data_IF_559225922171
#
_entry.id   IF_559225922171
#
_cell.length_a   1.000
_cell.length_b   1.000
_cell.length_c   1.000
_cell.angle_alpha   90.00
_cell.angle_beta   90.00
_cell.angle_gamma   90.00
#
_symmetry.space_group_name_H-M   'P 1'
#
loop_
_entity.id
_entity.type
_entity.pdbx_description
1 polymer ?
#
# COMPACT_ATOMS: atom_id res chain seq x y z
N UNK A 1 -56.96 71.00 -63.00
CA UNK A 1 -56.65 71.33 -61.39
C UNK A 1 -56.49 69.90 -60.53
N UNK A 2 -56.56 68.93 -60.79
CA UNK A 2 -56.60 67.59 -60.37
C UNK A 2 -55.66 66.59 -60.16
N UNK A 3 -54.46 66.02 -60.91
CA UNK A 3 -53.44 65.50 -61.04
C UNK A 3 -52.67 65.39 -59.74
N UNK A 4 -51.94 66.52 -59.93
CA UNK A 4 -50.98 67.53 -58.67
C UNK A 4 -51.15 67.15 -57.19
N UNK A 5 -52.86 67.55 -57.11
CA UNK A 5 -53.38 67.39 -55.83
C UNK A 5 -53.34 66.02 -55.07
N UNK A 6 -53.62 65.36 -56.32
CA UNK A 6 -53.87 63.08 -55.71
C UNK A 6 -52.61 63.01 -55.77
N UNK A 7 -51.06 63.29 -56.39
CA UNK A 7 -49.85 62.99 -56.23
C UNK A 7 -49.03 63.44 -54.90
N UNK A 8 -49.30 64.59 -54.75
CA UNK A 8 -49.35 64.77 -53.05
C UNK A 8 -49.71 64.69 -51.99
N UNK A 9 -51.02 63.93 -51.92
CA UNK A 9 -51.44 63.26 -51.23
C UNK A 9 -51.13 61.62 -51.21
N UNK A 10 -51.02 61.00 -52.04
CA UNK A 10 -50.38 59.75 -52.08
C UNK A 10 -49.15 59.56 -51.42
N UNK A 11 -47.98 60.92 -52.19
CA UNK A 11 -46.80 60.71 -51.47
C UNK A 11 -46.70 61.30 -49.43
N UNK A 12 -47.73 62.13 -49.63
CA UNK A 12 -47.84 62.39 -48.01
C UNK A 12 -48.11 60.80 -46.95
N UNK A 13 -49.30 60.13 -47.93
CA UNK A 13 -49.69 58.71 -46.77
C UNK A 13 -48.60 58.02 -46.76
N UNK A 14 -47.69 58.09 -48.17
CA UNK A 14 -46.12 57.08 -48.57
C UNK A 14 -45.25 57.33 -47.32
N UNK A 15 -45.47 58.43 -46.92
CA UNK A 15 -44.01 59.19 -46.22
C UNK A 15 -44.42 59.31 -44.21
N UNK A 16 -45.36 58.97 -44.04
CA UNK A 16 -46.22 58.83 -42.45
C UNK A 16 -46.16 57.24 -42.22
N UNK A 17 -46.58 56.27 -43.65
CA UNK A 17 -46.40 54.79 -43.44
C UNK A 17 -44.58 54.51 -42.74
N UNK A 18 -43.97 55.32 -43.42
CA UNK A 18 -42.25 55.05 -43.21
C UNK A 18 -41.52 55.02 -42.23
N UNK A 19 -42.43 56.72 -41.41
CA UNK A 19 -42.20 56.90 -39.72
C UNK A 19 -42.79 55.56 -38.50
N UNK A 20 -43.39 55.27 -38.85
CA UNK A 20 -44.30 54.07 -38.47
C UNK A 20 -43.50 52.52 -38.19
N UNK A 21 -43.07 52.19 -39.90
CA UNK A 21 -42.37 51.11 -40.12
C UNK A 21 -41.03 50.98 -39.26
N UNK A 22 -40.51 52.11 -39.13
CA UNK A 22 -38.98 52.51 -38.67
C UNK A 22 -39.59 52.52 -36.99
N UNK A 23 -40.17 52.79 -36.72
CA UNK A 23 -40.74 52.56 -35.24
C UNK A 23 -40.75 51.33 -34.89
N UNK A 24 -41.84 50.99 -35.27
CA UNK A 24 -41.87 49.14 -35.53
C UNK A 24 -40.33 48.11 -35.42
N UNK A 25 -39.51 48.32 -36.64
CA UNK A 25 -38.78 48.00 -36.85
C UNK A 25 -37.73 48.13 -35.09
N UNK A 26 -37.35 49.29 -35.27
CA UNK A 26 -37.04 49.66 -34.08
C UNK A 26 -36.74 48.99 -32.36
N UNK A 27 -38.37 48.79 -32.50
CA UNK A 27 -39.38 48.30 -31.09
C UNK A 27 -39.16 46.84 -31.24
N UNK A 28 -38.87 46.03 -32.21
CA UNK A 28 -38.12 44.94 -32.52
C UNK A 28 -37.48 44.26 -32.40
N UNK A 29 -36.23 45.55 -32.15
CA UNK A 29 -35.26 45.34 -31.89
C UNK A 29 -34.70 45.89 -30.53
N UNK A 30 -35.52 46.61 -29.42
CA UNK A 30 -35.10 46.87 -28.14
C UNK A 30 -35.85 45.48 -27.61
N UNK A 31 -36.71 44.85 -27.50
CA UNK A 31 -37.11 43.31 -27.54
C UNK A 31 -35.82 42.39 -27.59
N UNK A 32 -35.78 42.46 -28.36
CA UNK A 32 -34.42 41.31 -28.59
C UNK A 32 -32.75 41.91 -27.59
N UNK A 33 -33.16 42.86 -27.69
CA UNK A 33 -31.90 43.39 -27.11
C UNK A 33 -31.86 43.15 -25.68
N UNK A 34 -33.14 43.02 -24.84
CA UNK A 34 -33.69 42.97 -23.93
C UNK A 34 -33.82 41.74 -23.07
N UNK A 35 -34.73 40.65 -24.00
CA UNK A 35 -33.74 39.14 -24.17
C UNK A 35 -32.60 38.41 -24.25
N UNK A 36 -32.03 39.18 -24.49
CA UNK A 36 -30.71 38.57 -25.06
C UNK A 36 -29.82 39.27 -23.57
N UNK A 37 -30.37 40.64 -23.55
CA UNK A 37 -29.32 40.74 -22.06
C UNK A 37 -30.25 39.75 -20.76
N UNK A 38 -31.10 39.43 -20.46
CA UNK A 38 -31.83 38.52 -19.49
C UNK A 38 -30.87 37.62 -19.77
N UNK A 39 -30.83 36.55 -20.95
CA UNK A 39 -30.66 35.59 -20.78
C UNK A 39 -28.88 35.38 -20.71
N UNK A 40 -27.98 36.30 -20.74
CA UNK A 40 -27.07 36.33 -20.65
C UNK A 40 -26.66 37.07 -18.62
N UNK A 41 -28.08 37.63 -17.98
CA UNK A 41 -27.80 37.36 -16.64
C UNK A 41 -28.48 36.37 -16.27
N UNK A 42 -29.49 35.51 -16.38
CA UNK A 42 -29.76 34.11 -16.04
C UNK A 42 -28.14 33.42 -16.06
N UNK A 43 -27.54 33.56 -17.14
CA UNK A 43 -26.41 32.47 -17.79
C UNK A 43 -25.55 32.92 -16.42
N UNK A 44 -24.82 34.21 -16.26
CA UNK A 44 -23.83 34.68 -15.21
C UNK A 44 -24.52 34.54 -13.67
N UNK A 45 -25.82 34.47 -13.22
CA UNK A 45 -26.06 34.34 -12.17
C UNK A 45 -25.94 32.60 -11.92
N UNK A 46 -26.65 31.96 -12.64
CA UNK A 46 -26.70 30.51 -12.74
C UNK A 46 -24.97 30.68 -12.29
N UNK A 47 -24.19 30.63 -13.15
CA UNK A 47 -22.51 30.19 -13.13
C UNK A 47 -22.10 31.08 -11.61
N UNK A 48 -22.92 31.75 -11.20
CA UNK A 48 -22.44 32.59 -9.84
C UNK A 48 -22.92 31.86 -8.57
N UNK A 49 -23.84 30.67 -8.68
CA UNK A 49 -24.95 30.52 -7.68
C UNK A 49 -24.71 28.81 -7.72
N UNK A 50 -23.80 28.29 -9.06
CA UNK A 50 -24.02 26.87 -8.82
C UNK A 50 -22.27 26.65 -8.95
N UNK A 51 -22.06 26.23 -7.72
CA UNK A 51 -20.49 25.52 -7.88
C UNK A 51 -21.09 24.37 -8.32
N UNK A 52 -19.76 23.38 -9.39
CA UNK A 52 -19.91 22.06 -9.70
C UNK A 52 -19.64 21.48 -8.50
N UNK A 53 -19.68 20.43 -7.87
CA UNK A 53 -19.58 19.56 -7.07
C UNK A 53 -19.17 18.64 -7.98
N UNK A 54 -17.53 18.50 -8.29
CA UNK A 54 -17.09 17.13 -8.97
C UNK A 54 -17.39 15.55 -8.01
N UNK A 55 -17.83 14.89 -8.51
CA UNK A 55 -17.53 13.21 -7.47
C UNK A 55 -16.28 12.81 -7.91
N UNK A 56 -15.40 12.84 -6.44
CA UNK A 56 -13.90 12.89 -6.57
C UNK A 56 -14.12 11.10 -5.86
N UNK A 57 -13.96 9.71 -7.10
CA UNK A 57 -13.69 8.63 -6.67
C UNK A 57 -11.98 8.80 -5.47
N UNK A 58 -12.06 8.36 -4.37
CA UNK A 58 -11.04 8.35 -3.23
C UNK A 58 -10.63 6.81 -3.33
N UNK A 59 -9.51 6.40 -3.72
CA UNK A 59 -9.23 5.14 -3.45
C UNK A 59 -8.82 4.98 -1.80
N UNK A 60 -9.31 4.59 -0.85
CA UNK A 60 -9.28 4.20 0.23
C UNK A 60 -9.51 2.62 1.01
N UNK A 61 -9.23 2.02 2.37
CA UNK A 61 -9.50 0.77 2.48
C UNK A 61 -10.39 1.60 3.92
N UNK A 62 -11.16 0.54 3.98
CA UNK A 62 -12.05 0.40 5.41
C UNK A 62 -11.17 -0.08 6.60
N UNK A 63 -11.25 0.90 7.47
CA UNK A 63 -10.38 0.09 9.09
C UNK A 63 -11.82 -0.07 9.85
N UNK A 64 -11.72 -0.79 10.24
CA UNK A 64 -12.91 -0.86 12.01
C UNK A 64 -12.74 0.30 12.49
N UNK A 65 -13.96 0.66 13.41
CA UNK A 65 -14.14 2.03 14.21
C UNK A 65 -13.36 1.49 15.40
N UNK A 66 -13.48 0.31 15.73
CA UNK A 66 -12.95 -0.15 17.26
C UNK A 66 -11.03 -0.46 17.03
N UNK A 67 -10.57 -0.44 15.34
CA UNK A 67 -9.32 -0.56 15.34
C UNK A 67 -9.25 -2.06 15.19
N UNK A 68 -7.85 -2.67 15.35
CA UNK A 68 -7.74 -3.94 15.24
C UNK A 68 -6.62 -4.60 15.82
N UNK A 69 -7.07 -5.58 16.49
CA UNK A 69 -6.19 -5.82 17.55
C UNK A 69 -5.20 -7.07 17.66
N UNK A 70 -4.42 -7.49 17.38
CA UNK A 70 -3.41 -8.54 17.18
C UNK A 70 -3.09 -9.22 19.00
N UNK A 71 -3.65 -10.26 18.71
CA UNK A 71 -3.23 -11.04 20.28
C UNK A 71 -1.85 -11.97 19.79
N UNK A 72 -1.17 -11.79 21.15
CA UNK A 72 -0.03 -12.46 20.83
C UNK A 72 -0.01 -13.33 21.97
N UNK A 73 0.74 -14.61 21.98
CA UNK A 73 1.04 -15.48 23.11
C UNK A 73 2.33 -14.72 24.07
N UNK A 74 2.00 -14.82 25.32
CA UNK A 74 3.40 -14.04 26.19
C UNK A 74 4.72 -14.67 26.24
N UNK A 75 4.44 -16.35 26.47
CA UNK A 75 5.32 -16.77 26.11
C UNK A 75 5.67 -17.96 24.70
N UNK A 76 6.88 -18.37 24.75
CA UNK A 76 6.60 -19.42 23.33
C UNK A 76 6.32 -20.78 24.20
N UNK A 77 5.23 -21.68 23.45
CA UNK A 77 4.90 -22.63 23.45
C UNK A 77 4.21 -23.09 22.18
N UNK A 78 3.26 -24.10 22.54
CA UNK A 78 2.89 -25.30 21.60
C UNK A 78 0.97 -24.70 21.38
N UNK A 79 0.45 -24.45 20.69
CA UNK A 79 -1.18 -24.42 20.93
C UNK A 79 -1.77 -25.90 20.65
N UNK A 80 -2.39 -26.08 22.30
CA UNK A 80 -2.97 -27.63 22.28
C UNK A 80 -4.75 -27.50 22.06
N UNK A 81 -5.00 -26.15 22.43
CA UNK A 81 -6.54 -26.30 22.03
C UNK A 81 -6.51 -25.10 21.46
N UNK A 82 -8.09 -24.76 20.59
CA UNK A 82 -8.49 -23.70 20.24
C UNK A 82 -9.62 -23.58 20.86
N UNK A 83 -10.35 -22.74 21.01
CA UNK A 83 -11.54 -22.28 22.00
C UNK A 83 -12.82 -21.66 20.12
N UNK A 84 -12.13 -20.67 19.53
CA UNK A 84 -12.56 -20.43 18.23
C UNK A 84 -13.19 -20.85 17.04
N UNK A 85 -13.82 -19.89 16.77
CA UNK A 85 -13.90 -20.48 15.16
C UNK A 85 -13.81 -18.97 14.23
N UNK A 86 -13.09 -18.96 13.16
CA UNK A 86 -12.88 -17.47 12.47
C UNK A 86 -14.73 -16.98 11.81
N UNK A 87 -14.86 -15.96 12.26
CA UNK A 87 -15.59 -14.92 12.16
C UNK A 87 -16.91 -14.92 13.19
N UNK A 88 -16.21 -16.04 14.40
CA UNK A 88 -17.16 -15.59 15.48
C UNK A 88 -16.74 -14.56 16.35
N UNK A 89 -17.69 -13.73 17.14
CA UNK A 89 -17.51 -12.87 18.08
C UNK A 89 -17.37 -13.14 18.97
N UNK A 90 -16.32 -12.43 19.89
CA UNK A 90 -15.55 -12.57 21.48
C UNK A 90 -15.48 -11.77 21.83
N UNK A 91 -16.22 -11.56 23.26
CA UNK A 91 -15.71 -10.78 24.43
C UNK A 91 -14.47 -10.22 25.12
N UNK A 92 -14.23 -9.37 26.09
CA UNK A 92 -13.05 -9.37 26.75
C UNK A 92 -13.36 -10.32 27.76
N UNK A 93 -11.46 -11.20 27.92
CA UNK A 93 -11.97 -12.52 29.18
C UNK A 93 -12.26 -13.70 28.44
N UNK A 94 -12.84 -13.51 27.32
CA UNK A 94 -13.20 -14.77 26.74
C UNK A 94 -11.89 -15.70 26.06
N UNK A 95 -11.48 -16.69 26.61
CA UNK A 95 -10.50 -17.52 25.95
C UNK A 95 -10.30 -17.88 24.64
N UNK A 96 -9.27 -17.47 23.79
CA UNK A 96 -9.49 -17.57 22.23
C UNK A 96 -8.37 -19.36 22.29
N UNK A 97 -7.50 -19.75 22.72
CA UNK A 97 -6.62 -20.89 22.22
C UNK A 97 -5.98 -21.28 23.67
N UNK A 98 -5.75 -22.12 24.47
CA UNK A 98 -4.49 -22.73 24.96
C UNK A 98 -3.14 -23.14 24.50
N UNK A 99 -2.22 -22.49 25.32
CA UNK A 99 -1.26 -22.55 24.78
C UNK A 99 0.17 -23.64 25.69
N UNK A 100 0.14 -24.29 25.37
CA UNK A 100 1.02 -25.28 26.63
C UNK A 100 2.76 -24.38 26.32
N UNK A 101 3.29 -24.25 27.41
CA UNK A 101 4.68 -23.11 27.66
C UNK A 101 5.75 -24.10 27.46
N UNK A 102 7.10 -23.96 26.70
CA UNK A 102 8.23 -24.93 26.51
C UNK A 102 8.81 -25.28 28.11
N UNK A 103 8.95 -24.15 28.91
CA UNK A 103 8.94 -24.05 30.25
C UNK A 103 9.34 -25.38 30.94
N UNK A 104 8.13 -26.10 31.00
CA UNK A 104 8.47 -27.91 31.63
C UNK A 104 9.05 -28.56 30.98
N UNK A 105 9.84 -28.60 30.33
CA UNK A 105 10.44 -29.43 29.10
C UNK A 105 12.06 -29.22 29.70
N UNK A 106 12.19 -27.97 29.99
CA UNK A 106 13.48 -27.21 30.36
C UNK A 106 13.82 -27.50 31.89
N UNK A 107 12.91 -27.74 32.65
CA UNK A 107 13.55 -27.83 34.34
C UNK A 107 13.77 -29.39 34.70
N UNK A 108 13.50 -30.11 33.94
CA UNK A 108 14.07 -31.55 33.97
C UNK A 108 15.62 -31.59 33.64
N UNK A 109 16.22 -30.85 32.92
CA UNK A 109 17.20 -30.82 32.40
C UNK A 109 18.24 -29.65 32.83
N UNK A 110 17.61 -28.54 33.06
CA UNK A 110 18.10 -27.63 33.51
C UNK A 110 19.03 -27.37 34.65
N UNK A 111 19.42 -28.14 35.58
CA UNK A 111 20.26 -28.30 36.63
C UNK A 111 21.25 -28.82 36.07
N UNK A 112 21.58 -29.24 34.99
CA UNK A 112 22.67 -29.48 34.51
C UNK A 112 23.83 -29.01 33.32
N UNK A 113 22.82 -27.92 32.33
CA UNK A 113 22.75 -27.44 30.98
C UNK A 113 22.79 -26.10 31.22
N UNK A 114 22.84 -25.24 32.02
CA UNK A 114 22.85 -23.50 31.90
C UNK A 114 23.84 -23.26 31.49
N UNK A 115 25.00 -23.75 31.01
CA UNK A 115 26.01 -23.01 30.64
C UNK A 115 26.10 -23.60 28.48
N UNK A 116 24.93 -24.20 28.24
CA UNK A 116 24.76 -25.13 27.09
C UNK A 116 24.29 -24.00 26.14
N UNK A 117 24.61 -22.69 25.51
CA UNK A 117 23.81 -21.80 24.93
C UNK A 117 24.05 -22.39 23.10
N UNK A 118 23.00 -22.43 22.42
CA UNK A 118 23.34 -22.98 21.13
C UNK A 118 22.55 -21.45 20.55
N UNK A 119 23.83 -20.87 19.50
CA UNK A 119 23.24 -19.65 18.30
C UNK A 119 22.00 -19.81 17.78
N UNK A 120 21.23 -19.22 17.51
CA UNK A 120 20.47 -19.82 16.72
C UNK A 120 20.59 -19.74 15.00
N UNK A 121 21.48 -19.17 15.23
CA UNK A 121 22.28 -19.25 13.77
C UNK A 121 22.86 -20.57 13.42
N UNK A 122 23.23 -21.21 14.26
CA UNK A 122 23.75 -22.46 14.02
C UNK A 122 23.07 -23.51 13.55
N UNK A 123 21.34 -23.07 13.70
CA UNK A 123 20.33 -23.89 13.42
C UNK A 123 20.19 -23.65 11.77
N UNK A 124 19.74 -24.86 11.09
CA UNK A 124 19.76 -24.98 9.25
C UNK A 124 18.09 -24.44 8.89
N UNK A 125 17.46 -24.03 10.05
CA UNK A 125 16.15 -22.79 9.33
C UNK A 125 16.23 -21.46 9.67
N UNK A 126 17.20 -21.23 9.91
CA UNK A 126 17.32 -19.21 10.35
C UNK A 126 18.35 -19.03 9.03
N UNK A 127 17.66 -18.65 7.74
CA UNK A 127 17.92 -18.38 6.58
C UNK A 127 17.38 -17.13 6.64
N UNK A 128 17.78 -16.27 5.54
CA UNK A 128 17.11 -14.83 5.37
C UNK A 128 17.58 -14.38 3.73
N UNK A 129 16.16 -13.99 3.07
CA UNK A 129 16.22 -13.71 1.43
C UNK A 129 16.41 -12.18 1.26
N UNK A 130 17.79 -11.66 0.99
CA UNK A 130 18.04 -9.96 1.10
C UNK A 130 17.18 -9.56 -0.19
N UNK A 131 17.74 -7.97 -0.67
CA UNK A 131 17.24 -7.19 -1.79
C UNK A 131 18.43 -8.00 -2.54
N UNK A 132 18.47 -8.16 -3.97
CA UNK A 132 19.31 -8.70 -4.77
C UNK A 132 19.27 -10.51 -4.85
N UNK A 133 17.90 -11.34 -4.40
CA UNK A 133 18.57 -12.57 -4.45
C UNK A 133 19.60 -13.21 -3.47
N UNK A 134 19.92 -12.63 -2.57
CA UNK A 134 20.99 -13.53 -1.74
C UNK A 134 20.32 -13.93 -0.47
N UNK A 135 20.80 -15.40 -0.22
CA UNK A 135 20.07 -15.97 0.76
C UNK A 135 21.59 -15.81 1.51
N UNK A 136 21.08 -15.89 3.23
CA UNK A 136 22.11 -15.65 3.83
C UNK A 136 21.40 -16.07 5.70
N UNK A 137 22.66 -16.47 6.33
CA UNK A 137 22.02 -16.51 7.57
C UNK A 137 21.73 -15.16 8.13
N UNK A 138 20.82 -15.56 8.95
CA UNK A 138 20.06 -14.90 9.86
C UNK A 138 20.69 -14.47 11.26
N UNK A 139 21.90 -13.19 10.77
CA UNK A 139 22.84 -12.97 11.80
C UNK A 139 22.94 -11.06 12.18
N UNK A 140 23.39 -10.99 12.92
CA UNK A 140 24.44 -9.58 12.83
C UNK A 140 25.34 -9.41 11.79
N UNK A 141 26.07 -10.07 11.06
CA UNK A 141 26.42 -9.98 9.74
C UNK A 141 26.58 -10.34 8.83
N UNK A 142 25.81 -9.27 8.14
CA UNK A 142 24.70 -8.87 7.29
C UNK A 142 25.46 -8.78 6.34
N UNK A 143 26.88 -7.89 6.07
CA UNK A 143 27.79 -7.59 5.11
C UNK A 143 28.80 -8.80 4.97
N UNK A 144 29.10 -10.07 6.05
CA UNK A 144 30.07 -10.80 5.87
C UNK A 144 29.62 -11.71 4.90
N UNK A 145 30.99 -12.07 4.25
CA UNK A 145 30.78 -12.55 2.72
C UNK A 145 30.77 -14.56 3.72
N UNK A 146 30.89 -14.34 4.16
CA UNK A 146 30.61 -15.66 5.61
C UNK A 146 29.01 -16.25 5.59
N UNK A 147 28.84 -15.23 5.77
CA UNK A 147 27.01 -14.96 5.79
C UNK A 147 26.20 -14.96 4.81
N UNK A 148 26.78 -14.91 3.52
CA UNK A 148 26.38 -15.67 2.41
C UNK A 148 25.96 -16.59 1.52
N UNK A 149 24.92 -17.24 2.10
CA UNK A 149 25.17 -19.01 1.63
C UNK A 149 24.33 -19.31 0.62
N UNK A 150 23.62 -18.41 -0.44
CA UNK A 150 23.41 -18.98 -1.54
C UNK A 150 22.55 -17.62 -2.27
N UNK A 151 22.13 -17.95 -2.93
CA UNK A 151 21.20 -16.80 -3.99
C UNK A 151 19.79 -17.60 -4.85
N UNK A 152 18.92 -16.52 -5.21
CA UNK A 152 17.64 -16.95 -5.97
C UNK A 152 17.66 -16.90 -7.15
N UNK A 153 17.87 -17.77 -8.35
CA UNK A 153 17.66 -17.57 -9.70
C UNK A 153 16.30 -16.58 -10.16
N UNK A 154 16.43 -15.71 -10.96
CA UNK A 154 15.29 -15.11 -11.90
C UNK A 154 13.69 -15.90 -12.54
N UNK A 155 14.66 -17.29 -12.20
CA UNK A 155 13.33 -18.77 -12.60
C UNK A 155 12.62 -18.85 -11.04
N UNK A 156 13.45 -18.70 -9.68
CA UNK A 156 12.91 -18.64 -8.69
C UNK A 156 13.36 -20.22 -8.09
N UNK A 157 14.58 -20.59 -8.40
CA UNK A 157 15.41 -21.78 -8.03
C UNK A 157 16.12 -21.22 -7.24
N UNK A 158 16.65 -21.99 -5.68
CA UNK A 158 17.02 -21.70 -5.29
C UNK A 158 19.17 -22.33 -4.86
N UNK A 159 19.57 -21.28 -5.11
CA UNK A 159 21.01 -22.06 -5.62
C UNK A 159 21.96 -21.85 -4.33
N UNK A 160 22.63 -22.99 -3.82
CA UNK A 160 23.32 -23.10 -2.08
C UNK A 160 24.35 -23.24 -2.53
N UNK A 161 25.87 -22.79 -1.84
CA UNK A 161 26.70 -22.88 -1.49
C UNK A 161 26.70 -24.09 -0.63
N UNK A 162 26.26 -25.29 -0.91
CA UNK A 162 26.11 -26.53 0.00
C UNK A 162 27.24 -26.77 0.87
N UNK A 163 28.72 -26.39 0.41
CA UNK A 163 29.59 -26.67 1.32
C UNK A 163 29.72 -25.49 2.36
N UNK A 164 29.47 -24.28 2.06
CA UNK A 164 29.44 -23.02 3.40
C UNK A 164 28.15 -23.38 4.17
N UNK A 165 26.80 -23.67 3.88
CA UNK A 165 25.74 -23.83 4.38
C UNK A 165 26.45 -25.09 5.58
N UNK A 166 27.06 -26.14 5.02
CA UNK A 166 26.92 -27.40 6.08
C UNK A 166 27.87 -26.79 6.73
N UNK A 167 28.73 -26.08 6.51
CA UNK A 167 29.68 -25.67 7.54
C UNK A 167 29.29 -24.85 8.47
N UNK A 168 28.39 -24.07 8.55
CA UNK A 168 27.62 -23.11 9.40
C UNK A 168 26.71 -24.26 10.16
N UNK A 169 26.43 -25.80 9.53
CA UNK A 169 25.84 -25.82 10.78
C UNK A 169 26.47 -27.45 11.32
N UNK A 170 28.01 -27.93 10.77
CA UNK A 170 28.33 -28.87 11.11
C UNK A 170 29.04 -29.08 13.04
N UNK A 171 28.40 -27.69 13.34
CA UNK A 171 28.80 -27.92 15.12
C UNK A 171 27.60 -28.78 15.48
N UNK A 172 26.29 -28.62 14.93
CA UNK A 172 25.22 -29.35 15.61
C UNK A 172 25.86 -30.86 14.81
N UNK A 173 26.22 -31.28 13.91
CA UNK A 173 26.37 -32.56 13.38
C UNK A 173 27.37 -33.51 14.79
N UNK A 174 28.42 -32.59 14.53
CA UNK A 174 29.53 -33.08 15.74
C UNK A 174 29.04 -32.81 16.97
N UNK A 175 28.23 -32.04 17.40
CA UNK A 175 27.96 -31.93 19.08
C UNK A 175 29.23 -31.14 19.49
N UNK A 176 29.70 -30.29 18.80
CA UNK A 176 30.78 -29.41 19.30
C UNK A 176 29.87 -28.11 19.38
N UNK A 177 30.06 -27.91 20.98
CA UNK A 177 29.65 -26.69 21.96
C UNK A 177 30.16 -25.43 21.72
N UNK A 178 31.42 -25.42 21.54
CA UNK A 178 32.41 -24.21 21.37
C UNK A 178 31.50 -23.34 20.42
N UNK A 179 31.70 -24.07 18.94
CA UNK A 179 31.61 -23.24 17.76
C UNK A 179 29.55 -23.38 17.34
N UNK A 180 28.96 -24.28 18.09
CA UNK A 180 27.18 -23.93 18.19
C UNK A 180 26.69 -22.85 18.69
N UNK A 181 27.75 -22.14 19.90
CA UNK A 181 27.49 -20.93 20.56
C UNK A 181 28.03 -19.46 19.70
N UNK A 182 28.96 -19.85 18.16
CA UNK A 182 29.10 -18.48 17.67
C UNK A 182 30.00 -19.22 16.24
N UNK A 183 28.87 -19.51 15.49
CA UNK A 183 29.31 -20.22 14.50
C UNK A 183 30.16 -19.97 13.11
N UNK A 184 29.66 -18.29 13.38
CA UNK A 184 30.25 -17.12 12.44
C UNK A 184 31.81 -16.69 12.91
N UNK A 185 32.23 -17.12 13.86
CA UNK A 185 34.11 -17.06 14.11
C UNK A 185 34.86 -17.72 13.28
N UNK A 186 34.97 -18.83 13.35
CA UNK A 186 35.45 -19.53 12.49
C UNK A 186 35.51 -19.62 11.22
N UNK A 187 34.07 -19.66 11.00
CA UNK A 187 33.92 -19.24 9.44
C UNK A 187 34.25 -17.88 8.80
N UNK A 188 34.24 -16.70 9.82
CA UNK A 188 34.85 -15.42 9.01
C UNK A 188 36.49 -15.70 9.13
N UNK A 189 37.11 -16.22 10.00
CA UNK A 189 38.48 -16.36 9.05
C UNK A 189 38.62 -16.77 7.85
N UNK A 190 38.07 -18.26 7.60
CA UNK A 190 37.74 -19.41 6.55
C UNK A 190 37.89 -18.05 5.48
N UNK A 191 36.84 -17.38 5.42
CA UNK A 191 35.78 -17.20 3.74
C UNK A 191 36.31 -15.21 4.13
N UNK A 192 37.09 -14.85 4.88
CA UNK A 192 37.30 -13.50 4.54
C UNK A 192 37.53 -12.80 3.10
N UNK A 193 38.26 -14.37 2.64
CA UNK A 193 39.00 -13.53 1.38
C UNK A 193 38.03 -14.09 -0.16
N UNK A 194 37.16 -15.29 0.40
CA UNK A 194 36.29 -15.66 -1.10
C UNK A 194 34.87 -15.39 -1.21
N UNK A 195 35.12 -14.11 -2.15
CA UNK A 195 34.20 -13.58 -3.06
C UNK A 195 33.20 -14.72 -3.23
N UNK A 196 32.07 -15.20 -2.47
CA UNK A 196 30.78 -15.77 -3.23
C UNK A 196 30.09 -15.39 -4.63
N UNK A 197 31.22 -14.32 -5.51
CA UNK A 197 30.73 -14.32 -6.34
C UNK A 197 31.82 -14.70 -7.20
N UNK A 198 32.01 -15.70 -7.92
CA UNK A 198 32.39 -16.09 -9.07
C UNK A 198 31.22 -15.76 -9.80
N UNK A 199 31.19 -14.97 -10.99
CA UNK A 199 30.05 -14.96 -11.97
C UNK A 199 30.24 -16.42 -12.96
#
# INVERSE_FOLDING_TARGET
>A
MSWIYLEKKYWEKKYINYGASRKILTEQHEFVIYISMFLVFSILTFTYFFEYGRKIKVLGYVNPSSGIVKVYSPNDGYIRNKFITEGQEVYNGLPLAKVEYRKHFEKITDNKNKDRYICYAAIPNHWVINPGSIVSMCTVALDSKANHVGHISGDGKLNLNIKLANEWHNSLINLDWESMRRPLHDLKNKYNTISVVNV
#
